data_IF_337621983013
#
_entry.id   IF_337621983013
#
_cell.length_a   1.000
_cell.length_b   1.000
_cell.length_c   1.000
_cell.angle_alpha   90.00
_cell.angle_beta   90.00
_cell.angle_gamma   90.00
#
_symmetry.space_group_name_H-M   'P 1'
#
loop_
_entity.id
_entity.type
_entity.pdbx_description
1 polymer ?
#
# COMPACT_ATOMS: atom_id res chain seq x y z
N UNK A 1 -18.54 40.26 -55.08
CA UNK A 1 -17.23 40.17 -54.44
C UNK A 1 -17.05 38.88 -53.19
N UNK A 2 -16.18 38.23 -53.66
CA UNK A 2 -15.97 37.11 -52.46
C UNK A 2 -14.65 37.73 -51.52
N UNK A 3 -14.84 37.07 -50.69
CA UNK A 3 -14.34 35.29 -50.49
C UNK A 3 -14.94 34.84 -49.11
N UNK A 4 -15.21 33.62 -49.22
CA UNK A 4 -14.80 32.41 -49.32
C UNK A 4 -13.29 31.70 -48.12
N UNK A 5 -14.12 31.60 -46.57
CA UNK A 5 -12.89 30.64 -45.90
C UNK A 5 -13.42 29.68 -46.31
N UNK A 6 -11.86 28.91 -46.68
CA UNK A 6 -11.56 27.86 -46.91
C UNK A 6 -11.87 26.82 -45.23
N UNK A 7 -12.56 25.85 -45.39
CA UNK A 7 -12.07 24.39 -44.38
C UNK A 7 -10.85 23.95 -43.98
N UNK A 8 -10.64 24.01 -42.63
CA UNK A 8 -9.12 23.54 -42.69
C UNK A 8 -9.09 21.89 -42.30
N UNK A 9 -7.65 21.29 -43.02
CA UNK A 9 -7.91 19.96 -42.28
C UNK A 9 -7.67 19.06 -41.31
N UNK A 10 -8.17 18.36 -40.86
CA UNK A 10 -7.54 17.40 -39.58
C UNK A 10 -6.06 17.59 -39.22
N UNK A 11 -5.87 17.02 -37.69
CA UNK A 11 -5.50 15.46 -38.23
C UNK A 11 -6.15 14.11 -37.26
N UNK A 12 -6.54 13.10 -37.53
CA UNK A 12 -6.92 11.51 -37.15
C UNK A 12 -6.81 11.18 -36.02
N UNK A 13 -7.38 11.59 -34.96
CA UNK A 13 -7.63 10.16 -34.24
C UNK A 13 -7.23 8.91 -34.52
N UNK A 14 -6.15 7.91 -33.98
CA UNK A 14 -6.11 6.37 -34.09
C UNK A 14 -6.64 6.07 -32.87
N UNK A 15 -7.94 4.84 -33.55
CA UNK A 15 -8.51 4.04 -32.86
C UNK A 15 -7.58 2.36 -32.82
N UNK A 16 -7.38 2.38 -31.66
CA UNK A 16 -6.75 1.01 -31.57
C UNK A 16 -7.66 0.12 -31.04
N UNK A 17 -7.58 -0.72 -32.05
CA UNK A 17 -8.12 -2.05 -32.03
C UNK A 17 -9.42 -2.87 -31.79
N UNK A 18 -9.79 -2.88 -32.71
CA UNK A 18 -11.31 -4.15 -33.25
C UNK A 18 -10.93 -5.12 -32.69
N UNK A 19 -11.85 -6.11 -31.13
CA UNK A 19 -11.96 -7.55 -30.97
C UNK A 19 -12.17 -8.06 -32.06
N UNK A 20 -11.92 -8.75 -32.57
CA UNK A 20 -12.28 -10.53 -33.16
C UNK A 20 -12.79 -11.40 -32.40
N UNK A 21 -13.88 -11.73 -32.19
CA UNK A 21 -14.11 -12.96 -31.70
C UNK A 21 -13.77 -14.02 -31.96
N UNK A 22 -12.85 -15.06 -31.39
CA UNK A 22 -12.64 -17.01 -31.27
C UNK A 22 -11.66 -16.67 -31.66
N UNK A 23 -10.30 -15.72 -31.17
CA UNK A 23 -9.10 -16.46 -31.32
C UNK A 23 -8.36 -16.97 -30.03
N UNK A 24 -8.41 -18.86 -30.36
CA UNK A 24 -7.71 -19.81 -29.45
C UNK A 24 -5.96 -19.60 -29.57
N UNK A 25 -5.46 -19.21 -28.48
CA UNK A 25 -4.05 -19.52 -28.33
C UNK A 25 -3.81 -20.69 -28.08
N UNK A 26 -2.89 -21.63 -29.11
CA UNK A 26 -1.62 -22.52 -29.28
C UNK A 26 -0.35 -22.07 -29.34
N UNK A 27 -0.08 -22.91 -28.37
CA UNK A 27 1.73 -22.86 -28.99
C UNK A 27 2.38 -24.09 -29.71
N UNK A 28 2.90 -23.76 -30.92
CA UNK A 28 3.65 -24.87 -31.48
C UNK A 28 4.66 -25.22 -30.86
N UNK A 29 5.36 -25.98 -30.74
CA UNK A 29 6.22 -26.67 -30.86
C UNK A 29 6.73 -27.55 -31.69
N UNK A 30 7.87 -27.78 -32.12
CA UNK A 30 9.02 -28.56 -33.16
C UNK A 30 9.28 -29.66 -32.57
N UNK A 31 8.94 -30.72 -33.33
CA UNK A 31 9.67 -31.81 -32.80
C UNK A 31 10.68 -31.77 -33.81
N UNK A 32 12.36 -32.09 -33.38
CA UNK A 32 12.71 -33.21 -34.16
C UNK A 32 14.25 -34.11 -33.40
N UNK A 33 14.06 -34.89 -33.82
CA UNK A 33 14.96 -36.61 -33.53
C UNK A 33 16.21 -36.20 -33.55
N UNK A 34 17.08 -36.82 -32.31
CA UNK A 34 17.63 -38.34 -32.48
C UNK A 34 19.45 -37.85 -32.38
N UNK A 35 20.14 -38.80 -32.41
CA UNK A 35 20.96 -40.07 -31.62
C UNK A 35 21.77 -40.17 -30.45
N UNK A 36 21.88 -40.72 -30.02
CA UNK A 36 22.97 -41.64 -29.73
C UNK A 36 24.25 -41.21 -28.45
N UNK A 37 24.49 -42.66 -28.05
CA UNK A 37 25.61 -43.08 -27.12
C UNK A 37 26.53 -42.45 -26.19
N UNK A 38 26.27 -43.05 -24.72
CA UNK A 38 28.04 -43.70 -24.17
C UNK A 38 28.27 -42.89 -22.90
N UNK A 39 27.77 -44.30 -21.86
CA UNK A 39 29.38 -43.79 -20.85
C UNK A 39 29.11 -43.37 -19.80
N UNK A 40 29.04 -44.15 -18.60
CA UNK A 40 29.59 -43.54 -17.25
C UNK A 40 28.81 -43.26 -16.12
N UNK A 41 28.37 -44.11 -15.52
CA UNK A 41 28.06 -44.33 -14.03
C UNK A 41 29.15 -43.37 -13.04
N UNK A 42 29.12 -42.54 -12.78
CA UNK A 42 29.89 -42.06 -11.28
C UNK A 42 28.30 -41.85 -10.08
N UNK A 43 28.78 -41.73 -9.27
CA UNK A 43 28.14 -41.80 -8.16
C UNK A 43 28.36 -40.03 -7.88
N UNK A 44 27.01 -39.57 -7.71
CA UNK A 44 26.72 -38.00 -6.88
C UNK A 44 27.41 -38.21 -5.68
N UNK A 45 28.05 -38.00 -5.24
CA UNK A 45 27.84 -37.90 -3.25
C UNK A 45 26.53 -37.22 -3.17
N UNK A 46 25.75 -37.65 -1.94
CA UNK A 46 24.59 -37.12 -1.94
C UNK A 46 24.82 -36.09 -1.27
N UNK A 47 24.82 -34.73 -1.35
CA UNK A 47 24.36 -33.23 -1.02
C UNK A 47 23.28 -33.24 0.29
N UNK A 48 23.63 -33.61 1.68
CA UNK A 48 23.45 -33.37 2.58
C UNK A 48 21.91 -32.30 2.30
N UNK A 49 21.36 -32.19 2.38
CA UNK A 49 20.02 -31.75 2.28
C UNK A 49 20.22 -30.95 3.39
N UNK A 50 20.13 -29.38 3.67
CA UNK A 50 20.06 -28.86 4.98
C UNK A 50 18.52 -28.92 5.64
N UNK A 51 18.58 -29.39 6.39
CA UNK A 51 17.26 -29.73 7.34
C UNK A 51 16.64 -28.27 7.51
N UNK A 52 15.71 -28.52 6.44
CA UNK A 52 14.55 -26.84 6.76
C UNK A 52 13.33 -27.93 7.36
N UNK A 53 14.06 -27.84 9.35
CA UNK A 53 13.19 -27.64 9.84
C UNK A 53 12.65 -26.69 10.67
N UNK A 54 11.19 -26.80 10.30
CA UNK A 54 10.05 -26.05 10.25
C UNK A 54 10.79 -24.34 11.59
N UNK A 55 11.41 -22.98 11.63
CA UNK A 55 10.90 -22.16 12.69
C UNK A 55 9.79 -22.28 12.69
N UNK A 56 8.83 -23.32 13.49
CA UNK A 56 7.73 -22.77 14.13
C UNK A 56 7.72 -21.17 15.34
N UNK A 57 7.38 -20.12 14.51
CA UNK A 57 7.90 -18.72 15.34
C UNK A 57 6.88 -18.71 15.97
N UNK A 58 6.56 -20.14 17.56
CA UNK A 58 5.75 -19.77 17.94
C UNK A 58 6.51 -19.21 19.86
N UNK A 59 6.11 -17.96 19.91
CA UNK A 59 6.12 -17.43 20.81
C UNK A 59 7.15 -16.08 21.02
N UNK A 60 7.22 -14.98 19.44
CA UNK A 60 7.74 -13.90 19.24
C UNK A 60 6.12 -12.89 20.48
N UNK A 61 6.72 -12.51 21.50
CA UNK A 61 5.40 -11.50 22.04
C UNK A 61 5.52 -10.60 21.08
N UNK A 62 3.78 -10.47 21.05
CA UNK A 62 3.34 -9.56 19.78
C UNK A 62 2.30 -8.36 20.77
N UNK A 63 1.79 -7.18 19.99
CA UNK A 63 1.31 -6.32 20.79
C UNK A 63 -0.45 -6.83 19.53
N UNK A 64 -1.24 -6.92 20.41
CA UNK A 64 -2.19 -7.10 19.02
C UNK A 64 -4.05 -5.83 19.77
N UNK A 65 -3.56 -5.55 19.48
CA UNK A 65 -5.17 -4.69 19.14
C UNK A 65 -6.57 -4.68 18.93
N UNK A 66 -7.20 -4.60 19.89
CA UNK A 66 -8.69 -5.24 19.79
C UNK A 66 -9.21 -4.21 18.90
N UNK A 67 -10.37 -4.57 18.37
CA UNK A 67 -11.62 -3.60 18.16
C UNK A 67 -11.81 -2.95 19.14
N UNK A 68 -11.75 -3.12 20.16
CA UNK A 68 -12.21 -2.13 21.40
C UNK A 68 -11.34 -1.22 21.30
N UNK A 69 -9.74 -1.08 21.64
CA UNK A 69 -8.60 -1.03 21.90
C UNK A 69 -8.50 -0.30 20.60
N UNK A 70 -9.17 -0.30 19.48
CA UNK A 70 -9.02 0.46 18.03
C UNK A 70 -9.83 1.50 18.12
N UNK A 71 -11.36 1.51 18.66
CA UNK A 71 -12.33 2.19 19.28
C UNK A 71 -11.97 3.68 20.15
N UNK A 72 -10.93 3.15 21.01
CA UNK A 72 -10.53 4.12 22.29
C UNK A 72 -9.67 4.88 21.66
N UNK A 73 -8.59 4.56 20.88
CA UNK A 73 -7.34 4.74 19.81
C UNK A 73 -8.02 6.10 19.15
N UNK A 74 -8.68 5.46 18.43
CA UNK A 74 -9.47 6.67 17.76
C UNK A 74 -10.02 7.89 17.97
N UNK A 75 -10.85 7.80 19.15
CA UNK A 75 -11.68 8.99 19.54
C UNK A 75 -10.34 9.88 20.81
N UNK A 76 -9.13 8.66 20.92
CA UNK A 76 -8.41 9.57 22.03
C UNK A 76 -7.41 10.19 21.06
N UNK A 77 -6.70 9.83 19.78
CA UNK A 77 -6.34 10.77 18.81
C UNK A 77 -7.13 11.80 18.38
N UNK A 78 -8.49 11.76 18.29
CA UNK A 78 -9.37 12.90 17.98
C UNK A 78 -9.46 13.98 18.82
N UNK A 79 -9.85 13.59 19.68
CA UNK A 79 -9.56 14.40 21.39
C UNK A 79 -8.35 15.16 21.35
N UNK A 80 -6.63 14.49 21.49
CA UNK A 80 -5.42 14.92 21.28
C UNK A 80 -5.75 16.27 19.99
N UNK A 81 -6.32 15.72 18.73
CA UNK A 81 -6.50 16.44 17.45
C UNK A 81 -6.88 17.94 17.79
N UNK A 82 -8.29 17.75 18.81
CA UNK A 82 -9.29 18.92 18.45
C UNK A 82 -8.48 19.88 20.12
N UNK A 83 -7.80 18.94 21.35
CA UNK A 83 -7.05 19.68 22.45
C UNK A 83 -5.76 20.58 21.56
N UNK A 84 -5.63 20.07 20.53
CA UNK A 84 -4.43 20.77 20.02
C UNK A 84 -4.61 22.19 19.19
N UNK A 85 -6.14 22.05 18.66
CA UNK A 85 -6.89 23.47 17.78
C UNK A 85 -6.34 23.48 16.53
N UNK A 86 -5.73 21.91 16.24
CA UNK A 86 -5.50 21.71 14.64
C UNK A 86 -6.56 21.98 13.85
N UNK A 87 -7.66 21.44 13.78
CA UNK A 87 -9.29 21.59 13.46
C UNK A 87 -8.88 21.62 12.00
N UNK A 88 -8.93 20.39 11.45
CA UNK A 88 -8.67 19.69 9.91
C UNK A 88 -9.55 20.03 9.41
N UNK A 89 -9.67 20.24 7.76
CA UNK A 89 -10.47 20.38 7.20
C UNK A 89 -11.11 18.96 6.26
N UNK A 90 -9.85 18.12 6.01
CA UNK A 90 -9.95 17.00 5.49
C UNK A 90 -8.92 16.06 6.10
N UNK A 91 -9.71 15.05 6.23
CA UNK A 91 -8.82 13.66 6.59
C UNK A 91 -8.19 12.55 5.30
N UNK A 92 -6.94 12.72 5.22
CA UNK A 92 -5.95 12.02 4.13
C UNK A 92 -5.64 10.63 4.89
N UNK A 93 -6.09 9.50 4.38
CA UNK A 93 -5.24 8.01 4.60
C UNK A 93 -4.74 7.68 3.67
N UNK A 94 -3.32 7.11 4.67
CA UNK A 94 -2.52 6.31 4.03
C UNK A 94 -2.59 4.93 3.77
N UNK A 95 -2.72 4.49 2.25
CA UNK A 95 -3.88 3.29 1.50
C UNK A 95 -2.64 2.53 1.81
N UNK A 96 -2.71 1.02 2.44
CA UNK A 96 -3.81 0.42 3.09
C UNK A 96 -4.14 0.96 4.53
N UNK A 97 -3.18 0.79 4.68
CA UNK A 97 -3.37 0.69 6.28
C UNK A 97 -4.07 1.82 7.05
N UNK A 98 -4.49 2.91 6.85
CA UNK A 98 -4.85 4.41 7.33
C UNK A 98 -5.77 4.23 6.96
N UNK A 99 -6.72 3.31 6.12
CA UNK A 99 -8.11 3.82 5.76
C UNK A 99 -9.01 3.49 6.91
N UNK A 100 -8.77 2.48 7.49
CA UNK A 100 -9.51 2.13 8.90
C UNK A 100 -9.56 3.56 10.08
N UNK A 101 -7.80 3.70 10.50
CA UNK A 101 -8.00 4.87 11.26
C UNK A 101 -8.47 5.56 11.05
N UNK A 102 -8.36 6.68 9.65
CA UNK A 102 -8.47 7.77 9.24
C UNK A 102 -10.45 7.60 8.99
N UNK A 103 -11.16 6.77 8.35
CA UNK A 103 -12.53 6.67 9.07
C UNK A 103 -13.38 6.57 10.19
N UNK A 104 -12.49 6.12 11.34
CA UNK A 104 -13.01 6.59 12.57
C UNK A 104 -12.24 7.77 12.91
N UNK A 105 -11.49 8.34 13.17
CA UNK A 105 -10.76 9.41 13.51
C UNK A 105 -11.83 10.64 12.78
N UNK A 106 -12.17 10.91 11.36
CA UNK A 106 -12.99 11.60 11.11
C UNK A 106 -14.28 11.83 11.51
N UNK A 107 -14.94 10.20 11.76
CA UNK A 107 -16.04 10.56 12.65
C UNK A 107 -16.12 11.12 13.47
N UNK A 108 -14.81 10.80 14.67
CA UNK A 108 -14.68 11.35 15.90
C UNK A 108 -14.65 12.86 15.57
N UNK A 109 -13.87 13.29 14.78
CA UNK A 109 -13.69 14.71 14.43
C UNK A 109 -15.53 15.84 14.18
N UNK A 110 -16.26 14.42 13.06
CA UNK A 110 -17.33 15.29 13.00
C UNK A 110 -16.95 15.75 11.20
N UNK A 111 -15.97 15.50 10.88
CA UNK A 111 -15.40 15.42 9.44
C UNK A 111 -15.84 14.50 7.94
N UNK A 112 -16.63 15.13 7.48
CA UNK A 112 -17.01 14.56 6.03
C UNK A 112 -15.85 14.58 5.51
N UNK A 113 -15.26 15.11 4.98
CA UNK A 113 -14.36 15.30 3.74
C UNK A 113 -12.76 14.27 3.85
N UNK A 114 -13.00 12.92 3.57
CA UNK A 114 -12.00 12.01 3.70
C UNK A 114 -11.51 11.42 2.43
N UNK A 115 -9.96 11.43 2.13
CA UNK A 115 -9.52 11.04 1.03
C UNK A 115 -8.53 9.83 1.20
N UNK A 116 -8.27 9.33 0.29
CA UNK A 116 -6.63 8.69 0.34
C UNK A 116 -5.58 8.44 -0.17
N UNK A 117 -4.57 8.33 -0.23
CA UNK A 117 -3.35 8.20 -1.15
C UNK A 117 -2.74 7.19 -0.69
N UNK A 118 -2.32 6.11 -2.31
CA UNK A 118 -1.11 5.14 -2.24
C UNK A 118 -0.21 5.90 -2.40
N UNK A 119 0.63 4.98 -1.35
CA UNK A 119 2.32 5.91 -1.11
C UNK A 119 3.12 4.66 -1.63
N UNK A 120 3.51 4.21 -2.66
CA UNK A 120 4.54 2.80 -2.85
C UNK A 120 5.93 3.67 -2.72
N UNK A 121 6.51 2.67 -2.39
CA UNK A 121 7.77 2.90 -2.35
C UNK A 121 8.42 1.74 -3.62
N UNK A 122 8.03 2.06 -4.70
CA UNK A 122 8.31 1.46 -6.23
C UNK A 122 9.76 0.99 -6.17
N UNK A 123 10.33 -0.04 -4.95
CA UNK A 123 11.89 -0.69 -5.48
C UNK A 123 11.60 -1.23 -6.52
N UNK A 124 11.06 -1.06 -8.04
CA UNK A 124 10.96 -2.51 -8.98
C UNK A 124 12.28 -2.76 -9.15
N UNK A 125 11.99 -4.49 -9.08
CA UNK A 125 14.02 -4.96 -9.27
C UNK A 125 14.65 -4.41 -10.60
N UNK A 126 15.48 -3.96 -10.11
CA UNK A 126 16.47 -2.51 -11.07
C UNK A 126 16.20 -1.54 -11.43
N UNK A 127 15.44 -0.86 -11.21
CA UNK A 127 14.93 0.71 -11.26
C UNK A 127 14.55 1.52 -10.28
N UNK A 128 15.51 2.14 -9.71
CA UNK A 128 15.59 2.77 -8.40
C UNK A 128 14.50 4.39 -9.25
N UNK A 129 13.44 4.82 -8.80
CA UNK A 129 13.23 5.72 -8.78
C UNK A 129 13.23 7.01 -8.26
N UNK A 130 14.07 7.71 -8.67
CA UNK A 130 14.31 8.98 -7.88
C UNK A 130 12.73 9.67 -6.75
N UNK A 131 12.11 9.27 -7.26
CA UNK A 131 10.85 10.50 -6.71
C UNK A 131 9.62 9.34 -6.34
N UNK A 132 8.97 9.81 -5.57
CA UNK A 132 7.76 8.85 -5.41
C UNK A 132 6.46 8.84 -6.06
N UNK A 133 5.63 7.90 -6.42
CA UNK A 133 4.54 7.54 -6.93
C UNK A 133 3.39 8.03 -5.99
N UNK A 134 1.93 8.88 -6.71
CA UNK A 134 0.90 8.98 -5.87
C UNK A 134 -0.01 8.15 -6.86
N UNK A 135 -0.59 6.77 -6.47
CA UNK A 135 -1.35 5.59 -7.44
C UNK A 135 -3.06 6.34 -7.52
N UNK A 136 -3.14 5.81 -8.59
CA UNK A 136 -4.81 6.03 -8.54
C UNK A 136 -5.81 5.45 -7.64
N UNK A 137 -6.53 5.57 -6.94
CA UNK A 137 -8.04 6.83 -7.44
C UNK A 137 -6.80 7.80 -6.77
N UNK A 138 -7.11 9.36 -7.72
CA UNK A 138 -5.93 10.49 -7.29
C UNK A 138 -6.93 11.34 -6.36
N UNK A 139 -6.61 12.06 -5.10
CA UNK A 139 -6.89 12.48 -4.47
C UNK A 139 -6.83 14.09 -5.32
N UNK A 140 -7.76 14.75 -5.20
CA UNK A 140 -7.51 16.23 -6.22
C UNK A 140 -6.86 16.77 -5.32
N UNK A 141 -5.90 17.16 -5.72
CA UNK A 141 -4.39 17.75 -5.01
C UNK A 141 -5.11 19.02 -5.14
N UNK A 142 -5.74 19.62 -5.95
CA UNK A 142 -5.66 20.98 -6.13
C UNK A 142 -6.92 21.55 -4.91
N UNK A 143 -8.16 20.47 -4.25
CA UNK A 143 -8.67 20.81 -3.01
C UNK A 143 -7.72 21.03 -1.87
N UNK A 144 -6.61 20.60 -1.77
CA UNK A 144 -6.01 20.32 -0.68
C UNK A 144 -5.21 22.00 -0.30
N UNK A 145 -5.54 22.93 -1.12
CA UNK A 145 -4.51 23.94 -1.17
C UNK A 145 -4.84 25.10 -0.07
N UNK A 146 -4.50 25.11 0.76
CA UNK A 146 -4.50 26.34 1.95
C UNK A 146 -4.82 25.54 2.83
N UNK A 147 -5.57 24.35 2.90
CA UNK A 147 -6.58 23.31 3.76
C UNK A 147 -5.50 22.54 4.89
N UNK A 148 -6.00 22.67 6.30
CA UNK A 148 -5.37 21.72 6.92
C UNK A 148 -5.50 20.33 6.79
N UNK A 149 -5.05 19.50 6.72
CA UNK A 149 -4.97 18.27 6.18
C UNK A 149 -4.66 17.09 7.53
N UNK A 150 -4.96 16.46 8.33
CA UNK A 150 -4.81 15.30 8.62
C UNK A 150 -4.60 13.94 8.29
N UNK A 151 -3.64 13.95 7.80
CA UNK A 151 -2.39 12.67 7.44
C UNK A 151 -2.84 11.03 8.14
N UNK A 152 -3.28 10.32 7.90
CA UNK A 152 -3.25 9.39 9.20
C UNK A 152 -3.09 7.82 8.78
N UNK A 153 -1.92 7.26 9.43
CA UNK A 153 -1.85 5.83 9.12
C UNK A 153 -1.78 5.17 10.28
N UNK A 154 -1.56 3.81 9.98
CA UNK A 154 -2.15 3.00 11.24
C UNK A 154 -0.16 2.60 12.09
N UNK A 155 0.63 2.60 11.72
CA UNK A 155 2.27 2.60 11.88
C UNK A 155 3.02 2.94 11.61
N UNK A 156 3.48 4.08 12.20
CA UNK A 156 5.21 4.67 11.81
C UNK A 156 5.91 3.73 12.54
N UNK A 157 6.56 3.09 11.32
CA UNK A 157 7.59 2.38 11.92
C UNK A 157 8.75 3.10 11.87
N UNK A 158 9.71 3.18 10.30
CA UNK A 158 10.43 3.55 9.95
C UNK A 158 10.18 5.03 9.87
N UNK A 159 8.97 5.14 9.77
CA UNK A 159 8.48 7.07 9.48
C UNK A 159 8.79 7.00 7.90
N UNK A 160 9.33 6.57 6.84
CA UNK A 160 9.71 7.13 5.66
C UNK A 160 8.38 7.03 4.88
N UNK A 161 7.39 6.81 4.68
CA UNK A 161 6.21 6.80 4.49
C UNK A 161 5.52 7.33 4.51
N UNK A 162 5.16 8.11 5.85
CA UNK A 162 4.75 8.91 6.73
C UNK A 162 5.33 10.62 5.91
N UNK A 163 6.76 10.60 6.16
CA UNK A 163 7.93 11.80 5.83
C UNK A 163 7.10 11.89 4.14
N UNK A 164 7.28 10.98 3.43
CA UNK A 164 7.80 10.95 2.08
C UNK A 164 5.56 11.55 1.81
N UNK A 165 4.48 11.07 2.18
CA UNK A 165 3.02 11.70 2.47
C UNK A 165 2.96 13.13 2.61
N UNK A 166 3.75 13.14 3.80
CA UNK A 166 3.35 14.86 4.33
C UNK A 166 4.30 15.82 2.99
N UNK A 167 5.58 15.57 2.79
CA UNK A 167 6.19 16.30 1.91
C UNK A 167 5.23 16.45 0.79
N UNK A 168 5.00 15.21 0.10
CA UNK A 168 3.87 15.47 -1.43
C UNK A 168 2.37 16.48 -0.79
N UNK A 169 2.02 16.42 0.32
CA UNK A 169 1.00 17.29 0.46
C UNK A 169 1.13 18.73 0.89
N UNK A 170 2.01 18.60 1.69
CA UNK A 170 2.91 20.57 1.62
C UNK A 170 3.42 20.98 0.40
N UNK A 171 4.02 19.93 -0.19
CA UNK A 171 4.05 20.83 -1.50
C UNK A 171 2.94 21.09 -2.52
N UNK A 172 1.78 20.64 -2.65
CA UNK A 172 0.65 21.02 -2.88
C UNK A 172 -0.17 22.21 -2.19
N UNK A 173 0.67 22.84 -1.10
CA UNK A 173 -0.06 23.86 -0.53
C UNK A 173 -0.69 23.71 0.81
N UNK A 174 -1.22 22.07 1.62
CA UNK A 174 -1.54 21.73 2.60
C UNK A 174 -0.77 22.24 3.98
N UNK A 175 -1.47 22.16 4.79
CA UNK A 175 -0.78 22.31 6.37
C UNK A 175 -1.17 20.88 6.81
N UNK A 176 -0.09 20.60 6.94
CA UNK A 176 -0.10 18.97 6.98
C UNK A 176 -0.08 18.69 8.21
N UNK A 177 -0.38 17.91 9.45
CA UNK A 177 -0.49 16.92 10.73
C UNK A 177 -0.43 15.67 10.71
N UNK A 178 -0.07 14.82 10.84
CA UNK A 178 0.32 13.24 10.91
C UNK A 178 -0.49 12.70 12.07
N UNK A 179 -1.06 11.77 11.99
CA UNK A 179 -1.89 10.69 13.09
C UNK A 179 -1.39 9.19 12.76
N UNK A 180 -1.15 8.39 13.77
CA UNK A 180 -0.84 6.63 13.43
C UNK A 180 -1.79 6.20 15.27
N UNK A 181 -2.00 4.85 15.18
CA UNK A 181 -2.44 4.45 16.14
C UNK A 181 -1.40 3.86 16.80
N UNK A 182 -0.10 3.35 16.30
CA UNK A 182 1.23 3.15 16.78
C UNK A 182 2.42 3.69 16.68
N UNK A 183 3.56 4.05 17.12
CA UNK A 183 4.62 4.50 16.67
C UNK A 183 5.87 3.30 17.24
N UNK A 184 6.63 2.67 16.06
CA UNK A 184 7.54 2.34 16.47
C UNK A 184 9.08 3.32 17.08
N UNK A 185 9.99 2.89 18.25
CA UNK A 185 11.11 3.32 18.87
C UNK A 185 12.12 3.81 17.78
N UNK A 186 12.19 3.08 17.02
CA UNK A 186 12.94 3.47 15.75
C UNK A 186 12.43 4.47 14.37
N UNK A 187 11.46 4.97 14.92
CA UNK A 187 10.97 5.64 13.88
C UNK A 187 11.86 7.46 13.34
N UNK A 188 12.14 7.32 12.56
CA UNK A 188 13.53 9.03 12.47
C UNK A 188 12.07 10.36 12.40
N UNK A 189 11.13 9.89 11.74
CA UNK A 189 9.83 10.87 11.51
C UNK A 189 8.90 10.75 12.55
N UNK A 190 9.07 11.32 13.59
CA UNK A 190 7.44 11.43 14.62
C UNK A 190 6.16 12.14 14.28
N UNK A 191 5.31 11.41 14.11
CA UNK A 191 4.04 12.16 14.02
C UNK A 191 3.67 12.73 14.80
N UNK A 192 2.82 13.75 14.38
CA UNK A 192 2.11 14.45 15.73
C UNK A 192 1.37 14.18 16.38
N UNK A 193 0.44 13.01 16.01
CA UNK A 193 -0.25 12.41 17.18
C UNK A 193 -0.22 10.88 17.21
N UNK A 194 0.36 10.28 18.09
CA UNK A 194 0.36 8.74 18.35
C UNK A 194 -0.40 8.42 19.34
N UNK A 195 -1.12 7.03 19.39
CA UNK A 195 -1.85 6.61 20.80
C UNK A 195 -1.01 5.80 21.73
N UNK A 196 -0.42 4.70 21.09
CA UNK A 196 0.79 4.13 21.66
C UNK A 196 1.85 3.94 21.14
N UNK A 197 3.04 3.80 21.84
CA UNK A 197 4.22 3.01 21.76
C UNK A 197 4.87 1.54 22.02
N UNK A 198 5.47 1.14 20.69
CA UNK A 198 5.90 -0.61 21.20
C UNK A 198 6.71 -0.72 20.01
N UNK A 199 7.81 -1.95 20.55
CA UNK A 199 8.69 -1.95 19.44
C UNK A 199 7.95 -3.66 19.15
N UNK A 200 7.26 -4.44 19.94
CA UNK A 200 6.64 -5.91 19.29
C UNK A 200 5.99 -5.13 17.90
N UNK A 201 5.67 -6.51 17.61
CA UNK A 201 4.62 -6.98 16.03
C UNK A 201 3.49 -6.53 16.50
N UNK A 202 2.64 -5.89 15.96
CA UNK A 202 1.68 -5.19 16.11
C UNK A 202 0.61 -6.50 15.16
N UNK A 203 -0.60 -6.90 16.29
CA UNK A 203 -1.53 -7.36 15.21
C UNK A 203 -2.79 -6.44 14.87
N UNK A 204 -3.18 -5.97 14.15
CA UNK A 204 -3.81 -4.99 13.55
C UNK A 204 -5.26 -6.19 13.44
N UNK A 205 -6.36 -5.78 13.79
CA UNK A 205 -7.29 -6.58 13.70
C UNK A 205 -8.47 -7.05 12.48
N UNK A 206 -7.91 -5.99 11.88
CA UNK A 206 -8.30 -6.11 9.79
C UNK A 206 -6.72 -6.91 8.91
N UNK A 207 -5.94 -7.32 9.40
CA UNK A 207 -4.76 -7.64 8.69
C UNK A 207 -3.83 -8.52 9.44
N UNK A 208 -4.29 -9.24 10.48
CA UNK A 208 -2.97 -10.22 11.30
C UNK A 208 -3.97 -11.62 10.58
N UNK A 209 -4.70 -11.52 10.29
CA UNK A 209 -4.81 -13.06 9.31
C UNK A 209 -4.46 -13.20 8.40
N UNK A 210 -3.72 -12.38 7.44
CA UNK A 210 -3.14 -12.54 6.27
C UNK A 210 -4.31 -12.25 5.15
N UNK A 211 -4.20 -12.69 3.82
CA UNK A 211 -4.93 -13.20 3.01
C UNK A 211 -6.22 -14.26 3.12
N UNK A 212 -7.18 -14.19 2.94
CA UNK A 212 -8.38 -14.89 2.61
C UNK A 212 -7.32 -16.51 1.93
N UNK A 213 -7.02 -16.11 0.66
CA UNK A 213 -6.12 -17.00 -0.21
C UNK A 213 -5.11 -17.78 0.46
N UNK A 214 -4.40 -17.38 1.65
CA UNK A 214 -3.44 -17.72 2.27
C UNK A 214 -4.06 -18.55 3.52
N UNK A 215 -5.17 -18.28 3.96
CA UNK A 215 -6.07 -18.97 5.09
C UNK A 215 -6.38 -20.29 4.22
N UNK A 216 -6.97 -19.98 3.23
CA UNK A 216 -7.76 -21.00 2.58
C UNK A 216 -6.46 -22.39 1.88
N UNK A 217 -5.13 -21.55 1.47
CA UNK A 217 -4.13 -22.41 1.13
C UNK A 217 -3.69 -23.18 2.35
N UNK A 218 -3.71 -22.88 3.28
CA UNK A 218 -3.06 -23.30 4.83
C UNK A 218 -4.04 -24.70 4.84
N UNK A 219 -4.89 -24.42 5.09
CA UNK A 219 -6.55 -25.04 5.22
C UNK A 219 -6.26 -26.38 4.41
N UNK A 220 -6.23 -26.24 3.14
CA UNK A 220 -5.62 -27.20 1.98
C UNK A 220 -4.69 -27.93 2.01
N UNK A 221 -3.40 -27.72 2.54
CA UNK A 221 -2.29 -28.61 3.39
C UNK A 221 -2.65 -29.26 4.34
N UNK A 222 -3.15 -28.87 5.24
CA UNK A 222 -3.35 -29.43 6.55
C UNK A 222 -4.62 -30.83 6.69
N UNK A 223 -5.16 -30.66 5.47
CA UNK A 223 -5.83 -32.13 4.93
C UNK A 223 -5.74 -32.86 3.94
N UNK A 224 -4.53 -32.20 3.26
CA UNK A 224 -3.96 -33.29 2.44
C UNK A 224 -2.75 -34.57 3.00
#
# INVERSE_FOLDING_TARGET
>A
MRPAVTPSAEPRRRSVGDVDTRGRITPGFPLLGAVGTGCGRRGRPAAARPNLEGVTDASAERERLTWDGFGEASRDIARAVIADGFNPKVVVAIARGGLLPAGAIAYGLGIKNCGAINVEFYTGIGTVLDAPAVLPPELDMSYLDGRRVLLVDDVADSGRTLDLAVKLLVEQGADVRSAVIFTKPTTIVQPDYSWKATSLWIDFPWSWQGSVEQEDAGAAERSA
#
